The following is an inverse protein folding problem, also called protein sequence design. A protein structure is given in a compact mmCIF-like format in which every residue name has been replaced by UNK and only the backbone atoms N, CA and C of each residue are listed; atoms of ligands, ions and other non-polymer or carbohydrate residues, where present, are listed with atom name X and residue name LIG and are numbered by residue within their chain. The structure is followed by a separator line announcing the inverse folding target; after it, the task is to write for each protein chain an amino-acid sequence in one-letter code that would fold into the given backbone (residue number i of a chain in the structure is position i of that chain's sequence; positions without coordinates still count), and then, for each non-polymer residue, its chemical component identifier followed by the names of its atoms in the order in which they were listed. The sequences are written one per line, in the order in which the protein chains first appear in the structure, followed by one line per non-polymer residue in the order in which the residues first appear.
data_IF_061202730263
#
_entry.id   IF_061202730263
#
_cell.length_a   1.000
_cell.length_b   1.000
_cell.length_c   1.000
_cell.angle_alpha   90.00
_cell.angle_beta   90.00
_cell.angle_gamma   90.00
#
_symmetry.space_group_name_H-M   'P 1'
#
loop_
_entity.id
_entity.type
_entity.pdbx_description
1 polymer ?
#
# COMPACT_ATOMS: atom_id res chain seq x y z
N UNK A 1 11.95 -0.65 3.43
CA UNK A 1 10.59 0.65 3.05
C UNK A 1 9.88 1.30 3.66
N UNK A 2 9.78 2.47 3.33
CA UNK A 2 9.56 3.87 3.69
C UNK A 2 8.38 4.37 3.01
N UNK A 3 8.15 5.82 3.42
CA UNK A 3 7.29 6.58 2.46
C UNK A 3 8.00 7.02 1.21
N UNK A 4 9.18 7.14 1.15
CA UNK A 4 10.21 7.25 0.34
C UNK A 4 10.22 6.42 -0.77
N UNK A 5 10.34 5.22 -0.82
CA UNK A 5 10.23 4.23 -1.51
C UNK A 5 9.35 3.53 -1.78
N UNK A 6 8.16 3.11 -1.20
CA UNK A 6 6.85 2.80 -1.59
C UNK A 6 6.25 3.38 -2.38
N UNK A 7 5.88 4.02 -2.90
CA UNK A 7 5.39 4.56 -4.52
C UNK A 7 6.12 3.79 -5.13
N UNK A 8 7.30 4.16 -5.47
CA UNK A 8 8.38 3.18 -6.80
C UNK A 8 7.38 1.75 -6.47
N UNK A 9 8.10 1.29 -5.74
CA UNK A 9 7.29 -0.07 -5.45
C UNK A 9 6.13 -0.40 -6.22
N UNK A 10 5.46 0.58 -5.39
CA UNK A 10 3.94 -0.16 -5.79
C UNK A 10 3.54 0.33 -7.47
N UNK A 11 4.21 1.54 -7.69
CA UNK A 11 4.26 1.74 -9.29
C UNK A 11 4.74 0.65 -10.06
N UNK A 12 5.66 -0.03 -9.74
CA UNK A 12 6.76 -1.46 -10.50
C UNK A 12 5.24 -2.56 -10.08
N UNK A 13 4.18 -2.87 -9.83
CA UNK A 13 3.37 -3.49 -9.56
C UNK A 13 1.91 -3.06 -9.92
N UNK A 14 2.83 -2.06 -10.81
CA UNK A 14 1.05 -1.55 -11.47
C UNK A 14 -0.01 -1.13 -10.50
N UNK A 15 -0.05 -0.42 -9.67
CA UNK A 15 -0.51 0.33 -8.59
C UNK A 15 -0.76 1.51 -9.36
N UNK A 16 -2.01 2.58 -10.09
CA UNK A 16 -1.95 4.21 -10.18
C UNK A 16 -1.42 4.97 -8.88
N UNK A 17 -0.95 5.84 -9.10
CA UNK A 17 -1.07 6.64 -8.09
C UNK A 17 -2.18 7.27 -7.52
N UNK A 18 -2.73 7.32 -8.07
CA UNK A 18 -4.33 8.26 -7.40
C UNK A 18 -4.94 6.82 -6.46
N UNK A 19 -4.73 5.30 -6.14
CA UNK A 19 -5.20 4.68 -5.21
C UNK A 19 -4.26 4.72 -3.87
N UNK A 20 -3.35 5.77 -4.06
CA UNK A 20 -2.42 5.83 -2.78
C UNK A 20 -1.97 7.26 -2.19
N UNK A 21 -2.68 7.52 -1.14
CA UNK A 21 -2.11 8.74 -0.42
C UNK A 21 -1.05 8.89 0.55
N UNK A 22 -0.50 9.51 0.44
CA UNK A 22 0.83 9.52 2.18
C UNK A 22 0.61 10.74 2.11
N UNK A 23 0.71 10.76 3.68
CA UNK A 23 0.60 12.30 4.91
C UNK A 23 -1.09 13.01 4.56
N UNK A 24 -1.60 13.10 3.80
CA UNK A 24 -3.15 13.33 3.79
C UNK A 24 -3.93 12.51 3.50
N UNK A 25 -5.28 12.77 3.53
CA UNK A 25 -6.30 12.27 3.99
C UNK A 25 -6.68 12.34 2.01
N UNK A 26 -7.16 11.08 1.39
CA UNK A 26 -7.77 11.20 0.36
C UNK A 26 -9.26 10.60 0.32
N UNK A 27 -10.18 11.03 -0.41
CA UNK A 27 -11.08 9.78 -0.76
C UNK A 27 -10.62 8.87 -2.14
N UNK A 28 -10.93 7.51 -2.10
CA UNK A 28 -11.35 6.63 -2.82
C UNK A 28 -9.34 6.35 -3.21
N UNK A 29 -8.98 6.41 -1.99
CA UNK A 29 -7.30 6.14 -2.02
C UNK A 29 -7.11 5.28 -0.53
N UNK A 30 -6.05 4.45 -0.67
CA UNK A 30 -5.28 3.87 0.48
C UNK A 30 -4.49 4.98 1.05
N UNK A 31 -5.02 5.08 2.72
CA UNK A 31 -4.11 6.36 3.32
C UNK A 31 -3.29 5.52 3.92
N UNK A 32 -1.72 6.33 3.98
CA UNK A 32 -1.03 6.17 5.30
C UNK A 32 -0.43 7.44 5.53
N UNK A 33 -0.66 7.51 7.11
CA UNK A 33 -0.37 9.12 7.89
C UNK A 33 0.04 8.46 8.99
N UNK A 34 1.20 9.89 9.16
CA UNK A 34 1.80 9.51 10.82
C UNK A 34 1.17 10.67 11.23
N UNK A 35 1.15 10.10 12.47
CA UNK A 35 0.37 11.04 13.89
C UNK A 35 1.48 11.18 14.87
N UNK A 36 2.44 12.39 14.40
CA UNK A 36 3.48 12.61 15.16
C UNK A 36 3.47 12.78 16.68
N UNK A 37 2.16 13.48 16.67
CA UNK A 37 1.66 13.63 18.43
C UNK A 37 1.21 11.92 19.09
N UNK A 38 0.77 11.11 18.20
CA UNK A 38 0.54 9.63 19.23
C UNK A 38 1.46 8.83 18.95
N UNK A 39 2.81 9.28 18.11
CA UNK A 39 3.64 8.36 17.39
C UNK A 39 3.38 7.02 16.22
N UNK A 40 2.34 7.54 15.82
CA UNK A 40 1.76 6.17 14.91
C UNK A 40 1.16 6.24 14.19
N UNK A 41 1.26 5.42 12.97
CA UNK A 41 1.80 5.19 11.44
C UNK A 41 0.29 4.44 10.87
N UNK A 42 -0.82 5.24 10.47
CA UNK A 42 -2.11 4.74 10.06
C UNK A 42 -2.16 3.97 9.01
N UNK A 43 -3.06 3.46 8.63
CA UNK A 43 -2.90 2.91 7.30
C UNK A 43 -4.83 2.18 6.82
N UNK A 44 -5.34 2.97 5.88
CA UNK A 44 -6.67 2.72 5.88
C UNK A 44 -7.27 2.86 4.42
N UNK A 45 -8.14 2.15 4.41
CA UNK A 45 -9.07 3.00 2.90
C UNK A 45 -9.86 3.77 3.01
N UNK A 46 -9.83 4.81 2.20
CA UNK A 46 -11.00 6.00 2.40
C UNK A 46 -12.03 5.96 1.41
N UNK A 47 -13.35 6.10 1.85
CA UNK A 47 -14.37 6.09 0.81
C UNK A 47 -15.51 7.17 1.14
N UNK A 48 -15.92 7.99 0.58
CA UNK A 48 -17.18 8.34 1.33
C UNK A 48 -17.06 9.16 2.76
N UNK A 49 -16.15 9.34 2.82
CA UNK A 49 -15.55 10.11 4.23
C UNK A 49 -15.06 8.97 5.38
N UNK A 50 -15.66 7.84 4.75
CA UNK A 50 -15.40 6.67 5.69
C UNK A 50 -14.07 6.27 5.63
N UNK A 51 -13.51 5.52 7.85
CA UNK A 51 -12.22 4.55 7.16
C UNK A 51 -12.50 3.27 7.38
N UNK A 52 -12.02 2.69 6.22
CA UNK A 52 -12.25 1.43 6.28
C UNK A 52 -10.76 0.57 6.65
N UNK A 53 -11.10 -0.79 6.68
CA UNK A 53 -10.01 -1.73 6.99
C UNK A 53 -8.42 -0.95 7.17
N UNK A 54 -8.98 -0.23 8.95
CA UNK A 54 -7.97 0.73 9.39
C UNK A 54 -7.27 -0.32 10.15
N UNK A 55 -5.84 0.50 10.30
CA UNK A 55 -5.00 -0.37 10.92
C UNK A 55 -3.53 0.80 11.88
N UNK A 56 -3.30 0.82 12.85
CA UNK A 56 -2.25 1.57 13.24
C UNK A 56 -0.91 0.79 13.92
N UNK A 57 0.14 1.40 13.32
CA UNK A 57 1.47 0.71 13.26
C UNK A 57 2.27 2.05 14.42
N UNK A 58 3.20 1.21 15.59
CA UNK A 58 3.94 1.88 15.66
C UNK A 58 5.80 2.30 14.90
N UNK A 59 5.50 2.03 13.74
CA UNK A 59 7.19 1.88 12.79
C UNK A 59 6.56 2.59 11.41
N UNK A 60 7.15 3.12 10.58
CA UNK A 60 6.81 3.65 9.75
C UNK A 60 6.79 2.16 8.61
N UNK A 61 8.09 1.62 8.52
CA UNK A 61 8.34 0.43 8.01
C UNK A 61 7.56 -1.07 7.92
N UNK A 62 6.89 -1.02 8.73
CA UNK A 62 6.02 -2.06 9.06
C UNK A 62 4.46 -1.71 8.90
N UNK A 63 4.24 -0.10 8.83
CA UNK A 63 2.88 0.42 8.19
C UNK A 63 3.45 0.50 6.43
N UNK A 64 4.39 0.67 6.15
CA UNK A 64 4.70 0.79 4.59
C UNK A 64 4.62 -1.02 3.71
N UNK A 65 4.90 -1.91 4.74
CA UNK A 65 5.11 -3.41 4.03
C UNK A 65 3.41 -3.88 4.74
N UNK A 66 2.95 -3.01 5.51
CA UNK A 66 1.65 -3.82 5.69
C UNK A 66 0.60 -3.15 4.57
N UNK A 67 0.56 -1.97 4.19
CA UNK A 67 -0.04 -1.20 2.83
C UNK A 67 0.42 -1.60 1.24
N UNK A 68 1.80 -2.12 1.24
CA UNK A 68 2.34 -2.66 0.50
C UNK A 68 2.16 -4.14 -0.19
N UNK A 69 1.91 -4.93 0.95
CA UNK A 69 1.34 -6.27 1.08
C UNK A 69 -0.46 -6.32 0.58
N UNK A 70 -1.28 -5.46 0.94
CA UNK A 70 -2.25 -5.26 1.13
C UNK A 70 -3.07 -5.35 -0.54
N UNK A 71 -2.12 -4.27 -1.39
CA UNK A 71 -1.97 -3.50 -2.37
C UNK A 71 -1.05 -5.22 -3.56
N UNK A 72 -0.41 -5.49 -3.07
CA UNK A 72 0.17 -6.41 -4.05
C UNK A 72 -0.69 -7.92 -4.08
N UNK A 73 -1.43 -8.20 -2.60
CA UNK A 73 -2.35 -8.95 -3.17
C UNK A 73 -3.55 -9.01 -4.10
N UNK A 74 -4.00 -7.13 -4.54
CA UNK A 74 -4.60 -7.21 -4.82
C UNK A 74 -4.30 -7.64 -6.49
N UNK A 75 -2.57 -7.57 -6.69
CA UNK A 75 -2.00 -7.52 -7.95
C UNK A 75 -1.95 -9.31 -8.24
N UNK A 76 -1.82 -10.25 -7.28
CA UNK A 76 -1.73 -11.94 -7.14
C UNK A 76 -3.10 -11.96 -7.66
N UNK A 77 -4.52 -11.37 -6.95
CA UNK A 77 -5.62 -12.01 -7.39
C UNK A 77 -5.76 -11.35 -8.50
N UNK A 78 -5.16 -10.46 -9.73
CA UNK A 78 -5.42 -10.05 -11.03
C UNK A 78 -4.25 -10.86 -11.87
N UNK A 79 -3.19 -11.46 -11.08
CA UNK A 79 -2.50 -11.95 -11.75
C UNK A 79 -1.52 -11.18 -12.39
N UNK A 80 -1.23 -10.43 -12.24
CA UNK A 80 0.03 -9.41 -12.59
C UNK A 80 1.08 -9.64 -11.56
N UNK A 81 0.89 -10.05 -10.25
CA UNK A 81 2.07 -10.68 -9.51
C UNK A 81 1.87 -12.12 -9.75
N UNK A 82 3.16 -13.06 -9.71
CA UNK A 82 3.25 -14.73 -9.71
C UNK A 82 4.64 -14.86 -10.10
N UNK A 83 4.20 -16.58 -9.91
CA UNK A 83 5.99 -16.99 -10.75
C UNK A 83 6.43 -16.81 -12.16
N UNK A 84 7.13 -16.59 -12.79
CA UNK A 84 7.90 -16.21 -13.96
C UNK A 84 7.52 -18.09 -14.84
N UNK A 85 6.80 -18.08 -15.88
CA UNK A 85 7.05 -19.13 -16.40
C UNK A 85 8.21 -19.83 -16.25
N UNK A 86 8.43 -21.15 -16.06
CA UNK A 86 9.40 -21.88 -16.12
C UNK A 86 9.94 -22.26 -17.75
N UNK A 87 10.76 -21.90 -18.77
CA UNK A 87 11.29 -21.91 -19.67
C UNK A 87 11.73 -23.61 -19.70
N UNK A 88 11.19 -24.45 -20.01
CA UNK A 88 11.67 -25.65 -20.61
C UNK A 88 12.48 -25.31 -21.54
N UNK A 89 14.05 -25.84 -21.27
CA UNK A 89 14.65 -25.46 -22.30
C UNK A 89 14.56 -26.80 -23.16
N UNK A 90 14.15 -26.85 -24.21
CA UNK A 90 14.11 -28.06 -25.60
C UNK A 90 15.66 -28.59 -25.31
#
# INVERSE_FOLDING_TARGET
MNTETIIGLLAAIGIPAEFVSLGEESDNAWCLLHYADQGSWEVFWREQGNRYDWASFTNEQVACHYLFGRLTWSQVVRGVVGVLPVTEKA
#
